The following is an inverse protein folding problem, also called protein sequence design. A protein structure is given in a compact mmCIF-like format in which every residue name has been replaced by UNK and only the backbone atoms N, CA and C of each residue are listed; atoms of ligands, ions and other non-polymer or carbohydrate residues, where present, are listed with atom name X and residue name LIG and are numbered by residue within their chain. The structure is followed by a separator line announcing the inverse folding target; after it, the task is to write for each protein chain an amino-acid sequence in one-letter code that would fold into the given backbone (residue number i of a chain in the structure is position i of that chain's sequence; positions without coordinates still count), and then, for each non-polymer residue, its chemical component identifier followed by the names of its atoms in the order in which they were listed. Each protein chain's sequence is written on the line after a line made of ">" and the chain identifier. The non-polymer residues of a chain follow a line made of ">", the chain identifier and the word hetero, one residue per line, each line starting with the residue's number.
data_IF_916047376945
#
_entry.id   IF_916047376945
#
_cell.length_a   1.000
_cell.length_b   1.000
_cell.length_c   1.000
_cell.angle_alpha   90.00
_cell.angle_beta   90.00
_cell.angle_gamma   90.00
#
_symmetry.space_group_name_H-M   'P 1'
#
loop_
_entity.id
_entity.type
_entity.pdbx_description
1 polymer ?
#
# COMPACT_ATOMS: atom_id res chain seq x y z
N UNK A 1 33.27 -20.83 27.40
CA UNK A 1 31.88 -21.36 27.31
C UNK A 1 31.13 -20.09 27.49
N UNK A 2 30.50 -19.23 26.95
CA UNK A 2 29.34 -18.88 27.07
C UNK A 2 28.43 -18.86 26.10
N UNK A 3 26.76 -18.89 26.53
CA UNK A 3 26.75 -19.20 25.15
C UNK A 3 25.36 -17.88 24.85
N UNK A 4 26.49 -16.90 23.80
CA UNK A 4 25.17 -16.46 23.29
C UNK A 4 23.87 -16.70 23.36
N UNK A 5 23.12 -16.05 24.03
CA UNK A 5 21.63 -16.27 23.82
C UNK A 5 21.23 -14.58 22.93
N UNK A 6 21.02 -15.55 21.89
CA UNK A 6 20.51 -14.62 20.69
C UNK A 6 19.11 -13.95 20.95
N UNK A 7 18.75 -13.10 21.87
CA UNK A 7 17.58 -12.53 22.11
C UNK A 7 16.46 -11.69 21.16
N UNK A 8 15.66 -12.81 20.95
CA UNK A 8 14.48 -12.62 19.58
C UNK A 8 13.72 -11.72 19.85
N UNK A 9 13.59 -11.68 21.37
CA UNK A 9 12.30 -11.19 22.31
C UNK A 9 12.13 -9.58 21.99
N UNK A 10 12.67 -8.79 20.99
CA UNK A 10 11.77 -7.14 20.35
C UNK A 10 11.39 -7.53 19.08
N UNK A 11 11.24 -8.55 18.13
CA UNK A 11 10.46 -7.91 17.00
C UNK A 11 8.76 -8.74 16.53
N UNK A 12 8.48 -9.94 17.58
CA UNK A 12 7.34 -10.11 17.37
C UNK A 12 5.85 -8.87 17.53
N UNK A 13 6.04 -8.17 18.57
CA UNK A 13 4.52 -7.67 18.65
C UNK A 13 4.74 -6.73 17.65
N UNK A 14 5.93 -5.90 17.43
CA UNK A 14 6.16 -4.52 16.67
C UNK A 14 5.29 -4.83 15.15
N UNK A 15 5.97 -5.99 14.53
CA UNK A 15 5.43 -6.88 12.98
C UNK A 15 4.52 -7.17 13.29
N UNK A 16 3.67 -7.98 14.17
CA UNK A 16 2.39 -8.50 13.79
C UNK A 16 1.67 -6.73 14.35
N UNK A 17 1.68 -5.70 14.64
CA UNK A 17 1.11 -4.90 14.59
C UNK A 17 0.62 -4.29 13.48
N UNK A 18 2.47 -3.85 12.72
CA UNK A 18 2.42 -3.68 11.34
C UNK A 18 1.90 -4.51 10.36
N UNK A 19 2.05 -5.77 10.45
CA UNK A 19 0.81 -6.64 9.54
C UNK A 19 -0.21 -6.17 9.65
N UNK A 20 -1.46 -6.08 11.08
CA UNK A 20 -2.48 -6.09 10.97
C UNK A 20 -2.93 -4.42 10.41
N UNK A 21 -2.29 -3.86 10.35
CA UNK A 21 -2.31 -2.31 9.82
C UNK A 21 -2.20 -2.34 8.13
N UNK A 22 -0.94 -3.10 7.68
CA UNK A 22 -1.02 -3.59 6.24
C UNK A 22 -1.92 -3.96 5.68
N UNK A 23 -2.78 -4.79 6.10
CA UNK A 23 -3.44 -5.84 6.09
C UNK A 23 -4.71 -4.93 6.08
N UNK A 24 -4.86 -4.29 7.60
CA UNK A 24 -6.23 -3.56 7.17
C UNK A 24 -6.53 -2.28 6.65
N UNK A 25 -5.31 -1.55 6.24
CA UNK A 25 -4.94 -0.92 4.99
C UNK A 25 -5.53 -0.92 4.06
N UNK A 26 -4.67 -2.03 3.47
CA UNK A 26 -5.10 -2.66 2.14
C UNK A 26 -6.89 -3.55 1.96
N UNK A 27 -6.99 -3.89 2.71
CA UNK A 27 -8.77 -4.30 3.06
C UNK A 27 -9.53 -2.60 2.99
N UNK A 28 -9.21 -2.10 3.46
CA UNK A 28 -10.04 -0.77 3.60
C UNK A 28 -9.83 0.05 1.81
N UNK A 29 -8.39 0.02 1.67
CA UNK A 29 -8.71 0.71 0.17
C UNK A 29 -8.92 0.07 -0.83
N UNK A 30 -9.38 -1.54 -0.45
CA UNK A 30 -10.09 -2.05 -1.73
C UNK A 30 -11.41 -2.24 -1.42
N UNK A 31 -11.67 -1.89 -0.24
CA UNK A 31 -13.35 -1.78 -0.08
C UNK A 31 -13.87 -0.64 -0.47
N UNK A 32 -12.99 0.47 -0.09
CA UNK A 32 -13.40 1.83 -0.64
C UNK A 32 -13.46 1.74 -2.19
N UNK A 33 -12.12 1.51 -2.94
CA UNK A 33 -12.23 1.63 -4.24
C UNK A 33 -13.42 0.52 -5.33
N UNK A 34 -13.42 -0.56 -4.51
CA UNK A 34 -14.76 -1.22 -4.97
C UNK A 34 -16.16 -0.62 -5.07
N UNK A 35 -16.62 0.42 -3.86
CA UNK A 35 -17.81 1.12 -3.16
C UNK A 35 -17.96 2.27 -4.20
N UNK A 36 -16.70 2.81 -4.36
CA UNK A 36 -17.07 4.28 -5.25
C UNK A 36 -16.80 3.54 -6.77
N UNK A 37 -16.53 2.37 -7.46
CA UNK A 37 -16.78 1.42 -8.46
C UNK A 37 -18.00 1.36 -8.54
N UNK A 38 -18.75 0.10 -7.99
CA UNK A 38 -19.85 0.45 -8.00
C UNK A 38 -20.87 1.66 -8.45
N UNK A 39 -20.64 2.85 -7.11
CA UNK A 39 -21.62 3.91 -7.19
C UNK A 39 -21.55 4.24 -8.79
N UNK A 40 -19.94 4.59 -9.05
CA UNK A 40 -19.87 5.16 -10.70
C UNK A 40 -20.35 4.10 -11.49
N UNK A 41 -20.48 2.55 -11.24
CA UNK A 41 -21.42 1.64 -12.69
C UNK A 41 -22.85 1.56 -12.48
N UNK A 42 -23.41 2.20 -11.13
CA UNK A 42 -25.05 1.73 -10.94
C UNK A 42 -25.99 2.87 -10.51
N UNK A 43 -25.29 3.97 -9.80
CA UNK A 43 -25.82 5.25 -9.52
C UNK A 43 -26.18 6.04 -10.79
N UNK A 44 -27.49 6.46 -10.97
CA UNK A 44 -27.50 7.57 -12.00
C UNK A 44 -26.69 8.81 -12.01
N UNK A 45 -26.50 9.19 -10.55
CA UNK A 45 -26.05 10.17 -9.94
C UNK A 45 -24.86 9.90 -9.18
N UNK A 46 -23.84 9.60 -9.35
CA UNK A 46 -22.79 9.11 -8.46
C UNK A 46 -21.75 10.42 -7.88
N UNK A 47 -22.52 11.86 -7.79
CA UNK A 47 -21.50 13.36 -7.26
C UNK A 47 -20.20 12.69 -7.09
N UNK A 48 -19.70 13.26 -5.96
CA UNK A 48 -18.46 13.44 -5.30
C UNK A 48 -18.08 12.12 -5.03
N UNK A 49 -18.53 10.65 -5.23
CA UNK A 49 -18.13 9.68 -3.89
C UNK A 49 -16.40 9.40 -4.36
N UNK A 50 -15.46 9.77 -5.69
CA UNK A 50 -14.43 9.75 -5.55
C UNK A 50 -13.62 10.13 -4.83
N UNK A 51 -14.27 11.56 -3.88
CA UNK A 51 -13.25 11.90 -2.99
C UNK A 51 -13.00 11.08 -1.59
N UNK A 52 -13.68 10.02 -1.56
CA UNK A 52 -13.25 9.20 -0.74
C UNK A 52 -12.35 7.85 -0.39
N UNK A 53 -11.71 7.84 -2.26
CA UNK A 53 -10.89 6.75 -2.17
C UNK A 53 -9.86 7.78 -2.28
N UNK A 54 -9.20 9.34 -2.09
CA UNK A 54 -8.71 9.72 -2.42
C UNK A 54 -8.55 10.46 -0.98
N UNK A 55 -9.14 10.53 0.44
CA UNK A 55 -8.80 10.77 1.41
C UNK A 55 -8.31 9.15 2.12
N UNK A 56 -8.91 7.91 1.87
CA UNK A 56 -7.90 6.73 2.56
C UNK A 56 -6.89 6.98 1.70
N UNK A 57 -6.36 7.06 0.37
CA UNK A 57 -5.23 6.94 -0.52
C UNK A 57 -3.88 8.10 0.11
N UNK A 58 -4.68 9.31 0.79
CA UNK A 58 -3.70 10.36 1.20
C UNK A 58 -2.69 9.96 1.96
N UNK A 59 -1.79 10.62 1.80
CA UNK A 59 -1.57 11.33 1.02
C UNK A 59 -0.60 11.08 -0.22
N UNK A 60 -0.35 10.00 -0.90
CA UNK A 60 0.23 9.56 -1.87
C UNK A 60 -0.59 9.51 -3.47
N UNK A 61 -2.03 9.66 -3.22
CA UNK A 61 -3.18 9.74 -4.18
C UNK A 61 -2.87 11.13 -5.06
N UNK A 62 -2.19 12.48 -4.08
CA UNK A 62 -2.18 13.58 -3.88
C UNK A 62 -1.24 13.64 -5.34
N UNK A 63 0.49 12.39 -4.89
CA UNK A 63 0.94 11.98 -6.39
C UNK A 63 0.50 11.40 -7.65
N UNK A 64 -0.09 10.78 -7.08
CA UNK A 64 -0.58 9.84 -8.36
C UNK A 64 -1.48 10.72 -9.42
N UNK A 65 -2.56 11.51 -8.65
CA UNK A 65 -2.84 12.60 -9.48
C UNK A 65 -2.15 13.86 -10.46
N UNK A 66 -1.28 14.14 -9.69
CA UNK A 66 -0.36 15.18 -10.19
C UNK A 66 0.45 13.91 -11.47
N UNK A 67 0.90 13.21 -10.95
CA UNK A 67 1.33 11.99 -12.23
C UNK A 67 0.26 12.15 -13.48
N UNK A 68 -0.71 11.93 -13.10
CA UNK A 68 -1.67 12.11 -14.34
C UNK A 68 -2.79 12.92 -14.96
N UNK A 69 -2.48 14.10 -14.33
CA UNK A 69 -2.91 15.82 -14.46
C UNK A 69 -2.17 15.84 -15.89
N UNK A 70 -1.21 15.76 -17.06
CA UNK A 70 -0.77 15.76 -18.04
C UNK A 70 -1.69 15.21 -18.90
N UNK A 71 -2.56 13.98 -18.93
CA UNK A 71 -3.24 13.22 -19.81
C UNK A 71 -4.55 13.89 -20.28
N UNK A 72 -4.99 14.98 -19.42
CA UNK A 72 -5.79 15.81 -20.18
C UNK A 72 -7.22 14.46 -20.28
N UNK A 73 -8.60 15.25 -20.73
CA UNK A 73 -9.98 14.55 -20.70
C UNK A 73 -9.27 12.83 -21.73
N UNK A 74 -9.61 12.10 -21.45
CA UNK A 74 -9.39 10.65 -21.93
C UNK A 74 -11.26 10.16 -22.16
N UNK A 75 -11.45 9.13 -23.33
CA UNK A 75 -12.62 8.55 -23.12
C UNK A 75 -12.65 7.73 -21.78
N UNK A 76 -13.95 7.49 -21.69
CA UNK A 76 -14.65 7.30 -20.48
C UNK A 76 -14.19 6.37 -19.40
N UNK A 77 -13.69 5.57 -20.12
CA UNK A 77 -13.86 3.65 -19.42
C UNK A 77 -11.95 3.97 -19.10
N UNK A 78 -11.39 4.44 -19.96
CA UNK A 78 -10.04 5.36 -20.15
C UNK A 78 -9.57 6.10 -18.59
N UNK A 79 -10.10 7.24 -18.60
CA UNK A 79 -10.45 8.04 -17.71
C UNK A 79 -10.22 7.77 -16.26
N UNK A 80 -11.92 6.63 -16.05
CA UNK A 80 -12.00 5.94 -14.98
C UNK A 80 -11.03 5.04 -14.45
N UNK A 81 -10.48 4.33 -15.54
CA UNK A 81 -8.96 3.30 -15.13
C UNK A 81 -8.07 3.74 -14.24
N UNK A 82 -7.91 5.46 -15.15
CA UNK A 82 -6.54 6.44 -14.94
C UNK A 82 -6.77 6.79 -13.65
N UNK A 83 -8.01 6.92 -13.09
CA UNK A 83 -8.40 7.74 -12.03
C UNK A 83 -8.27 6.65 -10.98
N UNK A 84 -8.48 5.29 -10.92
CA UNK A 84 -8.37 4.12 -10.33
C UNK A 84 -7.22 3.86 -10.10
N UNK A 85 -6.23 3.75 -10.79
CA UNK A 85 -4.96 3.83 -11.09
C UNK A 85 -4.43 4.68 -10.45
N UNK A 86 -4.49 6.04 -10.47
CA UNK A 86 -3.95 7.09 -10.03
C UNK A 86 -3.94 7.17 -8.08
N UNK A 87 -4.98 6.25 -7.59
CA UNK A 87 -5.67 6.28 -6.28
C UNK A 87 -5.38 5.37 -5.93
N UNK A 88 -5.66 4.17 -6.25
CA UNK A 88 -5.81 2.86 -5.20
C UNK A 88 -4.31 2.62 -5.42
N UNK A 89 -3.53 2.53 -6.64
CA UNK A 89 -2.23 2.57 -6.71
C UNK A 89 -1.53 2.52 -6.04
N UNK A 90 -1.45 3.99 -5.84
CA UNK A 90 -0.88 4.62 -4.76
C UNK A 90 -0.96 4.42 -3.33
N UNK A 91 -1.74 3.79 -2.64
CA UNK A 91 -2.66 3.26 -1.68
C UNK A 91 -2.00 2.24 -1.19
N UNK A 92 -1.86 1.25 -2.80
CA UNK A 92 -1.60 -0.10 -2.15
C UNK A 92 0.25 0.02 -1.80
N UNK A 93 0.64 1.23 -2.62
CA UNK A 93 2.12 1.23 -2.45
C UNK A 93 2.85 1.81 -0.86
N UNK A 94 1.09 2.68 -0.64
CA UNK A 94 1.15 2.84 0.90
C UNK A 94 1.08 1.21 2.13
N UNK A 95 0.51 0.42 1.81
CA UNK A 95 0.08 -0.69 2.15
C UNK A 95 0.97 -1.71 1.97
N UNK A 96 2.24 -1.93 1.18
CA UNK A 96 3.26 -2.44 0.75
C UNK A 96 4.26 -2.04 1.81
N UNK A 97 4.74 -0.53 2.00
CA UNK A 97 5.81 -0.02 2.62
C UNK A 97 5.47 -0.45 4.55
N UNK A 98 3.96 -0.35 4.43
CA UNK A 98 3.58 -1.07 5.98
C UNK A 98 3.81 -2.33 5.90
N UNK A 99 4.50 -3.40 5.22
CA UNK A 99 4.72 -4.68 4.98
C UNK A 99 5.99 -4.49 5.87
N UNK A 100 5.89 -5.97 7.00
CA UNK A 100 7.07 -6.21 8.09
C UNK A 100 8.48 -6.97 6.83
N UNK A 101 8.97 -6.19 6.82
CA UNK A 101 10.19 -6.62 5.77
C UNK A 101 11.04 -7.29 6.49
N UNK A 102 10.53 -8.51 5.58
CA UNK A 102 11.99 -9.28 6.33
C UNK A 102 13.02 -9.59 5.66
N UNK A 103 14.09 -8.70 6.73
CA UNK A 103 15.49 -8.56 6.30
C UNK A 103 15.92 -9.99 6.90
N UNK A 104 16.01 -10.35 5.63
CA UNK A 104 17.20 -12.01 5.35
C UNK A 104 18.43 -11.49 5.82
N UNK A 105 18.91 -11.58 7.15
CA UNK A 105 20.39 -11.58 7.94
C UNK A 105 20.70 -12.52 6.58
N UNK A 106 21.56 -12.03 6.08
CA UNK A 106 22.43 -13.27 5.52
C UNK A 106 23.83 -13.48 6.51
N UNK A 107 23.71 -14.72 7.10
CA UNK A 107 24.62 -14.75 8.02
C UNK A 107 25.86 -15.02 7.36
N UNK A 108 26.63 -13.83 7.46
CA UNK A 108 27.58 -14.12 6.92
C UNK A 108 28.25 -14.54 8.27
N UNK A 109 28.67 -16.19 7.66
CA UNK A 109 29.35 -16.93 8.67
C UNK A 109 30.44 -16.67 8.68
N UNK A 110 31.51 -16.68 9.51
CA UNK A 110 33.02 -16.46 9.51
C UNK A 110 33.84 -17.72 8.89
N UNK A 111 33.93 -17.31 7.89
CA UNK A 111 34.96 -18.54 7.11
C UNK A 111 35.54 -18.30 5.68
N UNK A 112 36.35 -17.13 6.41
CA UNK A 112 37.86 -17.24 5.23
C UNK A 112 38.74 -16.59 6.37
N UNK A 113 39.80 -17.23 6.81
CA UNK A 113 41.06 -18.08 6.24
C UNK A 113 42.11 -17.34 6.29
N UNK A 114 42.67 -17.23 7.64
CA UNK A 114 44.03 -17.03 7.92
C UNK A 114 44.78 -18.43 7.80
N UNK A 115 45.48 -19.13 7.38
CA UNK A 115 47.11 -19.40 6.80
C UNK A 115 47.99 -18.55 6.49
#
# INVERSE_FOLDING_TARGET
>A
MSPHILSFEGRGRADRIRLVLAIGYTLTVLAVSAVVLAVMLFSDDPGFIGVWLIFVTSPLSILGMLAVFPFGELPGPLDTALFFAATTGPGLVQAWLLWPSRKVSAASGPGTGRR
#
